data_IF_628900361849
#
_entry.id   IF_628900361849
#
_cell.length_a   1.000
_cell.length_b   1.000
_cell.length_c   1.000
_cell.angle_alpha   90.00
_cell.angle_beta   90.00
_cell.angle_gamma   90.00
#
_symmetry.space_group_name_H-M   'P 1'
#
loop_
_entity.id
_entity.type
_entity.pdbx_description
1 polymer ?
#
# COMPACT_ATOMS: atom_id res chain seq x y z
N UNK A 1 -28.06 30.77 -0.53
CA UNK A 1 -29.13 29.73 -0.79
C UNK A 1 -29.44 29.76 0.67
N UNK A 2 -30.89 29.91 1.01
CA UNK A 2 -31.21 29.65 2.19
C UNK A 2 -31.93 28.02 2.34
N UNK A 3 -31.39 26.72 2.98
CA UNK A 3 -31.71 25.40 2.97
C UNK A 3 -32.67 25.28 3.86
N UNK A 4 -33.86 24.64 3.20
CA UNK A 4 -35.33 24.63 3.24
C UNK A 4 -34.79 24.49 5.10
N UNK A 5 -34.33 23.78 5.74
CA UNK A 5 -34.50 22.78 6.63
C UNK A 5 -33.75 22.88 7.83
N UNK A 6 -33.47 24.38 7.64
CA UNK A 6 -32.53 24.65 8.85
C UNK A 6 -32.72 25.29 10.29
N UNK A 7 -33.96 24.89 10.61
CA UNK A 7 -34.95 25.33 11.78
C UNK A 7 -35.19 24.03 12.75
N UNK A 8 -34.33 24.54 14.23
CA UNK A 8 -34.31 24.02 15.46
C UNK A 8 -35.68 23.83 15.69
N UNK A 9 -36.65 22.94 15.60
CA UNK A 9 -38.25 22.38 16.23
C UNK A 9 -37.89 22.69 17.46
N UNK A 10 -37.20 22.77 18.66
CA UNK A 10 -36.69 22.74 19.48
C UNK A 10 -35.85 23.80 19.90
N UNK A 11 -35.32 24.81 19.69
CA UNK A 11 -35.12 26.03 20.05
C UNK A 11 -36.12 26.88 20.22
N UNK A 12 -35.60 27.78 21.15
CA UNK A 12 -36.83 28.50 21.48
C UNK A 12 -35.26 30.23 21.71
N UNK A 13 -36.12 31.22 21.48
CA UNK A 13 -35.12 32.46 21.48
C UNK A 13 -35.47 32.78 22.53
N UNK A 14 -36.44 32.41 24.01
CA UNK A 14 -36.01 32.95 25.21
C UNK A 14 -36.21 31.29 25.95
N UNK A 15 -35.50 31.11 26.92
CA UNK A 15 -36.09 29.50 28.13
C UNK A 15 -36.37 30.37 29.34
N UNK A 16 -37.22 29.54 29.83
CA UNK A 16 -37.15 29.22 31.20
C UNK A 16 -36.32 28.26 31.68
N UNK A 17 -36.14 28.85 33.01
CA UNK A 17 -34.64 27.55 33.41
C UNK A 17 -35.20 26.47 33.67
N UNK A 18 -36.92 26.25 34.05
CA UNK A 18 -37.44 24.55 33.95
C UNK A 18 -37.83 23.83 32.41
N UNK A 19 -37.69 25.32 31.19
CA UNK A 19 -37.72 24.51 29.66
C UNK A 19 -36.53 24.37 29.32
N UNK A 20 -34.97 24.67 30.12
CA UNK A 20 -33.85 24.63 29.57
C UNK A 20 -33.52 23.36 29.87
N UNK A 21 -33.81 23.19 31.05
CA UNK A 21 -34.14 21.81 32.12
C UNK A 21 -34.50 20.78 31.15
N UNK A 22 -35.66 20.89 30.70
CA UNK A 22 -36.63 19.43 30.30
C UNK A 22 -35.93 19.21 28.79
N UNK A 23 -35.10 20.85 28.12
CA UNK A 23 -34.49 20.14 26.36
C UNK A 23 -32.99 19.24 27.14
N UNK A 24 -32.78 20.07 28.14
CA UNK A 24 -31.11 19.30 28.06
C UNK A 24 -31.36 17.96 28.86
N UNK A 25 -32.61 17.63 29.72
CA UNK A 25 -32.91 16.06 29.46
C UNK A 25 -33.53 15.35 28.57
N UNK A 26 -33.22 16.04 27.64
CA UNK A 26 -34.52 15.70 26.61
C UNK A 26 -35.93 15.11 26.93
N UNK A 27 -36.84 15.90 27.38
CA UNK A 27 -37.85 15.26 28.56
C UNK A 27 -39.16 16.08 27.29
N UNK A 28 -39.03 16.08 26.18
CA UNK A 28 -39.63 16.79 24.98
C UNK A 28 -41.15 16.31 24.90
N UNK A 29 -41.39 14.74 25.32
CA UNK A 29 -42.34 14.36 25.18
C UNK A 29 -43.57 14.91 26.51
N UNK A 30 -42.30 15.16 27.37
CA UNK A 30 -43.42 15.30 28.64
C UNK A 30 -43.58 16.77 29.40
N UNK A 31 -43.59 17.33 28.14
CA UNK A 31 -43.37 19.37 28.13
C UNK A 31 -44.31 19.99 29.27
N UNK A 32 -45.31 19.32 28.65
CA UNK A 32 -46.88 20.26 29.00
C UNK A 32 -47.42 19.45 30.17
N UNK A 33 -47.10 17.97 30.92
CA UNK A 33 -47.57 17.66 31.88
C UNK A 33 -46.11 18.32 33.08
N UNK A 34 -45.33 18.16 33.04
CA UNK A 34 -44.12 19.10 34.05
C UNK A 34 -44.47 20.35 34.04
N UNK A 35 -44.82 21.36 33.15
CA UNK A 35 -45.31 22.78 33.22
C UNK A 35 -46.35 22.89 33.59
N UNK A 36 -47.42 21.92 33.62
CA UNK A 36 -48.96 22.15 34.15
C UNK A 36 -48.49 21.74 35.38
N UNK A 37 -47.52 20.79 36.24
CA UNK A 37 -47.36 20.72 38.00
C UNK A 37 -46.85 21.12 38.73
N UNK A 38 -45.54 21.92 38.15
CA UNK A 38 -44.33 22.55 38.73
C UNK A 38 -44.15 23.89 38.16
N UNK A 39 -45.00 24.41 38.17
CA UNK A 39 -44.81 26.42 37.13
C UNK A 39 -44.46 26.98 38.70
N UNK A 40 -44.61 26.89 39.70
CA UNK A 40 -44.62 27.50 40.70
C UNK A 40 -43.41 27.68 41.14
N UNK A 41 -42.79 25.96 41.48
CA UNK A 41 -41.39 26.49 42.45
C UNK A 41 -40.88 24.83 42.15
N UNK A 42 -39.52 25.65 41.49
CA UNK A 42 -38.35 24.27 41.35
C UNK A 42 -38.02 23.26 42.57
N UNK A 43 -38.46 23.38 43.56
CA UNK A 43 -38.20 22.68 44.89
C UNK A 43 -38.81 21.34 44.95
N UNK A 44 -39.74 21.95 44.10
CA UNK A 44 -41.26 20.74 44.66
C UNK A 44 -40.71 19.84 43.15
N UNK A 45 -39.96 20.15 42.29
CA UNK A 45 -39.63 19.45 41.32
C UNK A 45 -39.13 17.76 41.83
N UNK A 46 -38.41 17.67 42.49
CA UNK A 46 -37.96 16.14 43.12
C UNK A 46 -39.20 15.29 43.61
N UNK A 47 -40.21 16.10 44.02
CA UNK A 47 -41.31 15.05 44.83
C UNK A 47 -42.52 14.81 43.74
N UNK A 48 -42.54 16.13 42.59
CA UNK A 48 -43.62 15.58 41.60
C UNK A 48 -43.11 14.51 40.57
N UNK A 49 -42.09 14.66 40.35
CA UNK A 49 -41.21 13.92 39.45
C UNK A 49 -40.08 13.12 39.49
N UNK A 50 -39.95 12.46 40.34
CA UNK A 50 -39.01 11.61 41.50
C UNK A 50 -38.22 10.44 39.49
N UNK A 51 -38.69 9.77 39.30
CA UNK A 51 -38.30 9.60 38.00
C UNK A 51 -37.57 9.78 36.87
N UNK A 52 -37.28 11.62 37.43
CA UNK A 52 -36.17 12.43 35.90
C UNK A 52 -35.45 13.09 37.53
N UNK A 53 -34.39 12.44 37.74
CA UNK A 53 -33.84 12.99 38.75
C UNK A 53 -32.88 14.65 37.69
N UNK A 54 -32.59 14.20 36.29
CA UNK A 54 -31.65 15.27 35.94
C UNK A 54 -32.76 16.69 35.60
N UNK A 55 -34.00 16.40 35.89
CA UNK A 55 -34.79 17.40 35.30
C UNK A 55 -34.76 18.80 36.65
N UNK A 56 -34.48 18.17 38.23
CA UNK A 56 -33.98 18.86 39.27
C UNK A 56 -33.10 19.64 39.10
N UNK A 57 -31.88 18.62 39.09
CA UNK A 57 -30.65 18.99 38.93
C UNK A 57 -30.10 20.05 37.90
N UNK A 58 -30.57 19.68 37.17
CA UNK A 58 -30.23 20.90 35.90
C UNK A 58 -31.00 22.25 36.03
N UNK A 59 -32.53 22.08 36.54
CA UNK A 59 -33.00 23.46 37.07
C UNK A 59 -32.20 24.08 38.34
N UNK A 60 -31.69 23.24 39.22
CA UNK A 60 -30.99 23.81 39.92
C UNK A 60 -29.73 24.36 39.73
N UNK A 61 -28.42 24.18 38.79
CA UNK A 61 -27.54 24.33 38.09
C UNK A 61 -28.19 25.83 37.19
N UNK A 62 -29.14 25.74 36.30
CA UNK A 62 -29.57 27.18 36.03
C UNK A 62 -30.11 27.92 36.85
N UNK A 63 -30.49 27.78 37.89
CA UNK A 63 -31.17 29.13 38.49
C UNK A 63 -29.75 29.04 39.60
N UNK A 64 -28.88 28.67 39.88
CA UNK A 64 -27.52 28.67 40.72
C UNK A 64 -26.54 29.52 39.49
N UNK A 65 -26.06 29.70 38.54
CA UNK A 65 -25.26 29.79 37.50
C UNK A 65 -26.57 31.14 37.60
N UNK A 66 -27.53 31.68 37.10
CA UNK A 66 -28.04 33.17 37.49
C UNK A 66 -28.05 33.82 39.00
N UNK A 67 -27.87 33.00 39.92
CA UNK A 67 -27.71 33.67 41.19
C UNK A 67 -26.58 34.39 41.55
N UNK A 68 -25.60 33.91 40.58
CA UNK A 68 -24.16 33.90 41.16
C UNK A 68 -23.69 34.81 39.49
N UNK A 69 -24.28 34.71 38.90
CA UNK A 69 -24.18 35.83 37.60
C UNK A 69 -23.18 35.29 36.80
N UNK A 70 -23.16 33.84 36.47
CA UNK A 70 -22.31 33.06 35.46
C UNK A 70 -23.05 32.96 34.48
N UNK A 71 -24.31 32.99 34.36
CA UNK A 71 -25.64 33.32 33.43
C UNK A 71 -26.40 34.29 33.52
N UNK A 72 -26.42 35.08 32.45
CA UNK A 72 -26.65 36.47 31.62
C UNK A 72 -28.59 36.20 32.21
N UNK A 73 -29.65 37.02 32.44
CA UNK A 73 -30.68 36.74 32.25
C UNK A 73 -31.95 38.05 32.27
N UNK A 74 -33.08 37.92 32.02
CA UNK A 74 -33.82 38.89 32.09
C UNK A 74 -35.47 38.21 32.30
N UNK A 75 -36.10 39.49 32.72
CA UNK A 75 -37.61 39.38 33.28
C UNK A 75 -38.57 39.53 31.77
N UNK A 76 -38.98 38.96 31.19
CA UNK A 76 -39.70 38.85 30.40
C UNK A 76 -39.52 39.12 29.19
N UNK A 77 -37.87 38.37 28.73
CA UNK A 77 -37.19 39.05 27.57
C UNK A 77 -36.17 40.50 27.62
N UNK A 78 -36.51 40.93 28.87
CA UNK A 78 -35.40 42.56 28.94
C UNK A 78 -34.87 41.88 29.97
N UNK A 79 -33.65 42.39 29.66
CA UNK A 79 -32.55 42.23 30.03
C UNK A 79 -32.46 42.91 31.85
N UNK A 80 -32.03 42.04 32.84
CA UNK A 80 -31.78 42.92 34.19
C UNK A 80 -30.16 43.03 34.60
N UNK A 81 -30.29 43.86 35.62
CA UNK A 81 -29.17 43.77 36.33
C UNK A 81 -29.29 42.51 36.93
N UNK A 82 -27.84 42.22 37.00
CA UNK A 82 -27.55 40.55 38.42
C UNK A 82 -28.21 41.03 39.83
N UNK A 83 -28.40 40.39 40.38
CA UNK A 83 -29.11 40.28 42.03
C UNK A 83 -30.71 41.39 41.99
N UNK A 84 -30.75 41.13 40.27
CA UNK A 84 -32.77 42.00 41.01
C UNK A 84 -33.60 40.97 41.28
N UNK A 85 -34.52 40.69 42.61
CA UNK A 85 -35.32 39.64 42.91
C UNK A 85 -36.29 39.63 42.12
N UNK A 86 -36.50 38.63 41.11
CA UNK A 86 -37.40 38.28 40.54
C UNK A 86 -37.80 36.59 40.70
N UNK A 87 -39.07 36.56 40.43
CA UNK A 87 -39.55 35.34 40.77
C UNK A 87 -38.97 34.38 39.63
N UNK A 88 -38.73 33.06 40.00
CA UNK A 88 -38.42 32.19 39.07
C UNK A 88 -39.26 32.11 37.86
N UNK A 89 -40.52 31.86 38.07
CA UNK A 89 -41.41 32.02 36.73
C UNK A 89 -41.71 32.92 36.11
N UNK A 90 -40.67 34.03 36.32
CA UNK A 90 -40.79 35.53 35.10
C UNK A 90 -38.88 35.68 34.64
N UNK A 91 -38.32 35.04 34.77
CA UNK A 91 -36.35 34.27 34.58
C UNK A 91 -36.59 33.92 33.20
N UNK A 92 -36.29 34.88 32.05
CA UNK A 92 -35.93 34.75 31.11
C UNK A 92 -34.34 34.45 30.53
N UNK A 93 -34.40 33.47 29.80
CA UNK A 93 -32.70 33.16 29.51
C UNK A 93 -33.07 32.98 28.24
N UNK A 94 -31.57 33.98 27.43
CA UNK A 94 -31.50 34.57 25.64
C UNK A 94 -30.96 33.10 25.62
N UNK A 95 -31.12 32.35 24.53
CA UNK A 95 -30.48 31.25 23.85
C UNK A 95 -28.93 31.34 23.21
N UNK A 96 -28.77 32.32 23.07
CA UNK A 96 -27.33 32.65 22.70
C UNK A 96 -26.62 32.29 24.52
N UNK A 97 -27.20 33.31 24.98
CA UNK A 97 -26.45 33.22 26.38
C UNK A 97 -26.18 32.01 27.13
N UNK A 98 -27.37 30.94 27.42
CA UNK A 98 -27.27 29.45 27.40
C UNK A 98 -26.07 28.93 26.88
N UNK A 99 -26.14 29.18 25.68
CA UNK A 99 -25.47 28.86 24.55
C UNK A 99 -23.86 28.62 25.09
N UNK A 100 -23.47 29.96 25.29
CA UNK A 100 -22.29 30.38 25.97
C UNK A 100 -21.79 30.03 26.80
N UNK A 101 -23.00 30.11 28.13
CA UNK A 101 -22.83 29.42 29.13
C UNK A 101 -22.43 27.98 29.22
N UNK A 102 -23.14 27.10 28.51
CA UNK A 102 -23.22 25.80 28.58
C UNK A 102 -21.69 24.93 27.75
N UNK A 103 -21.21 25.52 26.79
CA UNK A 103 -20.39 25.49 25.94
C UNK A 103 -18.66 25.83 27.03
N UNK A 104 -18.95 26.59 27.86
CA UNK A 104 -17.92 26.85 29.56
C UNK A 104 -17.93 25.99 30.15
N UNK A 105 -19.02 25.95 31.31
CA UNK A 105 -18.98 24.99 32.18
C UNK A 105 -19.34 23.54 31.57
N UNK A 106 -20.19 22.95 31.08
CA UNK A 106 -20.03 21.97 30.07
C UNK A 106 -19.90 21.67 28.95
N UNK A 107 -18.90 21.47 28.80
CA UNK A 107 -17.90 21.42 27.32
C UNK A 107 -18.32 19.89 26.87
N UNK A 108 -18.76 18.63 27.45
CA UNK A 108 -18.76 17.27 27.42
C UNK A 108 -20.25 17.69 27.72
N UNK A 109 -21.12 18.14 27.58
CA UNK A 109 -22.69 18.61 27.55
C UNK A 109 -23.33 19.44 26.38
N UNK A 110 -23.61 18.38 24.99
CA UNK A 110 -23.94 19.48 23.72
C UNK A 110 -25.41 18.90 23.15
N UNK A 111 -26.15 19.47 24.35
CA UNK A 111 -27.65 19.05 23.58
C UNK A 111 -28.20 19.96 22.20
N UNK A 112 -29.05 18.91 21.80
CA UNK A 112 -29.29 19.17 20.78
C UNK A 112 -30.22 20.70 20.12
N UNK A 113 -31.14 20.86 20.94
CA UNK A 113 -31.73 22.39 21.28
C UNK A 113 -30.29 23.81 21.13
N UNK A 114 -29.22 23.47 21.89
CA UNK A 114 -28.28 24.51 21.39
C UNK A 114 -27.07 24.55 20.45
N UNK A 115 -26.87 23.13 20.61
CA UNK A 115 -25.60 22.73 19.71
C UNK A 115 -25.59 21.76 18.52
N UNK A 116 -27.12 22.81 17.53
CA UNK A 116 -27.23 21.92 16.27
C UNK A 116 -25.79 21.10 15.41
N UNK A 117 -25.68 20.00 15.54
CA UNK A 117 -25.31 19.37 14.66
C UNK A 117 -25.52 19.98 13.00
N UNK A 118 -24.91 20.84 12.82
CA UNK A 118 -24.85 21.42 11.24
C UNK A 118 -24.94 19.46 10.43
N UNK A 119 -26.06 19.41 9.73
CA UNK A 119 -26.38 18.42 8.99
C UNK A 119 -24.73 18.21 7.87
N UNK A 120 -24.38 18.87 8.31
CA UNK A 120 -23.00 19.14 7.18
C UNK A 120 -21.87 18.09 7.65
N UNK A 121 -21.77 18.28 9.17
CA UNK A 121 -20.64 17.45 10.19
C UNK A 121 -20.62 15.95 9.98
N UNK A 122 -21.49 15.37 9.52
CA UNK A 122 -22.29 13.76 9.24
C UNK A 122 -20.85 13.20 7.91
N UNK A 123 -20.71 13.95 7.02
CA UNK A 123 -20.02 14.26 5.60
C UNK A 123 -18.72 15.17 5.66
N UNK A 124 -19.04 15.97 6.37
CA UNK A 124 -17.76 16.86 6.30
C UNK A 124 -16.33 16.41 6.43
N UNK A 125 -15.66 15.97 5.51
CA UNK A 125 -14.37 15.40 5.53
C UNK A 125 -13.61 16.82 6.47
N UNK A 126 -12.81 15.93 7.63
CA UNK A 126 -11.77 17.45 8.19
C UNK A 126 -10.92 17.94 7.07
N UNK A 127 -10.47 18.90 6.96
CA UNK A 127 -9.56 19.46 5.94
C UNK A 127 -8.44 18.78 6.29
N UNK A 128 -7.77 18.30 7.89
CA UNK A 128 -6.53 17.56 8.19
C UNK A 128 -6.78 15.93 7.49
N UNK A 129 -7.71 15.54 7.46
CA UNK A 129 -8.20 14.55 6.67
C UNK A 129 -8.08 14.72 5.33
N UNK A 130 -8.72 15.19 4.57
CA UNK A 130 -7.83 15.62 3.17
C UNK A 130 -6.73 15.72 2.96
N UNK A 131 -5.76 16.15 3.77
CA UNK A 131 -4.65 16.85 3.56
C UNK A 131 -3.87 15.33 4.17
N UNK A 132 -4.31 14.67 4.42
CA UNK A 132 -3.47 13.61 5.13
C UNK A 132 -3.86 12.55 3.65
N UNK A 133 -4.82 12.21 3.17
CA UNK A 133 -5.12 11.71 1.93
C UNK A 133 -4.71 12.29 1.00
N UNK A 134 -4.70 13.24 0.61
CA UNK A 134 -3.86 13.77 -0.50
C UNK A 134 -2.06 13.79 0.04
N UNK A 135 -1.47 13.48 0.97
CA UNK A 135 -0.67 12.92 1.07
C UNK A 135 0.21 11.88 0.42
N UNK A 136 -1.08 10.64 1.06
CA UNK A 136 -0.78 9.60 0.99
C UNK A 136 -1.23 9.11 -0.50
N UNK A 137 -2.18 9.91 -1.06
CA UNK A 137 -2.21 9.50 -2.78
C UNK A 137 -0.88 10.33 -3.48
N UNK A 138 -0.03 11.14 -3.12
CA UNK A 138 0.70 11.82 -3.65
C UNK A 138 2.22 11.04 -3.29
N UNK A 139 1.95 9.90 -2.40
CA UNK A 139 3.01 8.94 -1.76
C UNK A 139 3.30 8.05 -2.80
N UNK A 140 1.91 7.64 -3.26
CA UNK A 140 1.46 6.12 -3.77
C UNK A 140 1.94 6.41 -5.70
N UNK A 141 1.92 7.81 -5.80
CA UNK A 141 2.11 8.04 -7.47
C UNK A 141 3.43 8.22 -7.39
N UNK A 142 4.32 8.41 -6.31
CA UNK A 142 5.61 8.46 -6.65
C UNK A 142 6.14 6.93 -6.46
N UNK A 143 5.38 6.23 -5.97
CA UNK A 143 5.71 4.80 -5.84
C UNK A 143 5.68 3.99 -7.01
N UNK A 144 4.58 4.27 -7.73
CA UNK A 144 4.28 3.71 -9.08
C UNK A 144 5.17 4.36 -9.99
N UNK A 145 5.31 5.08 -10.46
CA UNK A 145 6.24 5.74 -11.21
C UNK A 145 7.62 4.89 -10.75
N UNK A 146 7.98 5.15 -9.72
CA UNK A 146 9.47 4.27 -9.41
C UNK A 146 9.50 2.85 -10.14
N UNK A 147 8.39 2.13 -9.68
CA UNK A 147 8.08 0.50 -10.19
C UNK A 147 8.32 0.80 -11.34
N UNK A 148 7.45 1.19 -12.17
CA UNK A 148 7.19 1.51 -13.52
C UNK A 148 8.66 1.91 -14.34
N UNK A 149 9.84 3.18 -13.95
CA UNK A 149 10.93 2.95 -13.93
C UNK A 149 11.41 1.57 -13.91
N UNK A 150 11.39 0.73 -13.12
CA UNK A 150 12.45 -0.38 -12.64
C UNK A 150 11.52 -1.60 -13.72
N UNK A 151 10.75 -1.54 -13.61
CA UNK A 151 10.41 -2.21 -14.96
C UNK A 151 10.78 -2.41 -16.15
N UNK A 152 10.88 -1.27 -16.51
CA UNK A 152 11.62 -0.69 -18.13
C UNK A 152 13.00 -0.98 -18.19
N UNK A 153 13.44 -0.55 -17.10
CA UNK A 153 14.87 -1.03 -16.90
C UNK A 153 15.07 -2.54 -17.25
N UNK A 154 14.43 -3.26 -16.39
CA UNK A 154 14.34 -4.72 -16.48
C UNK A 154 14.07 -5.26 -17.70
N UNK A 155 13.38 -4.79 -18.41
CA UNK A 155 12.89 -4.82 -19.97
C UNK A 155 14.09 -4.86 -20.97
N UNK A 156 15.04 -3.47 -20.49
CA UNK A 156 15.86 -3.14 -21.39
C UNK A 156 17.01 -4.06 -21.24
N UNK A 157 17.01 -4.60 -19.53
CA UNK A 157 17.95 -5.70 -19.33
C UNK A 157 18.12 -7.10 -19.63
N UNK A 158 16.81 -7.90 -20.27
CA UNK A 158 16.33 -8.87 -20.36
C UNK A 158 16.55 -8.75 -22.24
N UNK A 159 16.08 -7.48 -22.73
CA UNK A 159 16.47 -7.71 -24.31
C UNK A 159 17.81 -7.00 -24.23
N UNK A 160 18.69 -6.83 -24.10
CA UNK A 160 19.99 -6.76 -24.15
C UNK A 160 20.81 -8.29 -23.92
N UNK A 161 20.53 -8.80 -22.67
CA UNK A 161 21.01 -10.52 -22.44
C UNK A 161 19.89 -11.14 -23.64
N UNK A 162 19.11 -11.14 -23.93
CA UNK A 162 18.83 -11.91 -25.37
C UNK A 162 19.71 -11.87 -26.67
N UNK A 163 20.12 -10.37 -26.89
CA UNK A 163 20.77 -9.85 -27.90
C UNK A 163 21.95 -10.90 -27.60
N UNK A 164 22.82 -10.42 -26.22
CA UNK A 164 24.24 -11.01 -26.56
C UNK A 164 24.24 -12.30 -26.24
N UNK A 165 23.50 -13.76 -25.68
CA UNK A 165 22.86 -14.86 -26.13
C UNK A 165 22.69 -15.39 -27.57
N UNK A 166 21.95 -14.35 -28.21
CA UNK A 166 22.02 -15.09 -29.78
C UNK A 166 23.43 -14.95 -30.51
N UNK A 167 24.09 -13.60 -29.93
CA UNK A 167 25.65 -13.12 -30.76
C UNK A 167 26.33 -14.33 -29.98
N UNK A 168 26.41 -15.18 -28.93
CA UNK A 168 27.28 -15.91 -28.51
C UNK A 168 27.13 -16.94 -29.10
N UNK A 169 25.59 -17.36 -29.37
CA UNK A 169 25.07 -18.83 -30.14
C UNK A 169 25.70 -18.55 -31.87
N UNK A 170 25.44 -17.35 -31.92
CA UNK A 170 26.20 -17.04 -33.60
C UNK A 170 27.71 -17.61 -33.17
N UNK A 171 28.45 -17.25 -32.91
CA UNK A 171 29.68 -17.26 -32.39
C UNK A 171 30.39 -19.20 -32.37
N UNK A 172 29.47 -19.40 -31.83
CA UNK A 172 29.64 -20.89 -31.42
C UNK A 172 29.50 -21.69 -32.51
N UNK A 173 27.97 -21.19 -33.31
CA UNK A 173 28.06 -22.24 -34.61
C UNK A 173 28.82 -21.80 -35.35
N UNK A 174 29.76 -20.42 -35.53
CA UNK A 174 30.40 -20.54 -36.70
C UNK A 174 31.69 -20.94 -35.86
N UNK A 175 32.18 -21.37 -35.06
CA UNK A 175 33.53 -21.69 -34.68
C UNK A 175 33.37 -23.16 -34.35
N UNK A 176 32.08 -24.21 -34.34
CA UNK A 176 32.04 -25.52 -34.52
C UNK A 176 32.08 -25.88 -35.73
N UNK A 177 31.28 -25.19 -36.78
CA UNK A 177 31.56 -25.36 -38.29
C UNK A 177 32.98 -25.53 -38.62
N UNK A 178 33.80 -24.31 -38.49
CA UNK A 178 34.81 -23.95 -38.40
C UNK A 178 35.70 -25.23 -37.67
N UNK A 179 35.33 -25.79 -36.62
CA UNK A 179 36.41 -26.67 -36.50
C UNK A 179 36.40 -28.28 -37.24
N UNK A 180 34.76 -28.82 -37.15
CA UNK A 180 34.46 -29.28 -37.96
C UNK A 180 35.41 -29.83 -39.82
N UNK A 181 35.33 -28.35 -40.39
CA UNK A 181 35.97 -28.29 -41.31
C UNK A 181 37.37 -28.85 -40.95
N UNK A 182 37.95 -27.86 -40.19
CA UNK A 182 39.62 -28.29 -39.71
C UNK A 182 39.76 -29.72 -39.49
N UNK A 183 38.72 -30.13 -38.66
CA UNK A 183 39.05 -31.15 -38.13
C UNK A 183 38.82 -32.62 -39.50
N UNK A 184 38.19 -32.88 -40.49
CA UNK A 184 38.01 -33.29 -41.81
C UNK A 184 39.64 -33.48 -42.09
N UNK A 185 40.14 -32.12 -42.45
CA UNK A 185 41.12 -31.67 -43.19
C UNK A 185 42.27 -32.59 -42.26
N UNK A 186 42.28 -32.11 -41.64
CA UNK A 186 42.88 -33.48 -40.08
C UNK A 186 43.68 -34.94 -40.71
N UNK A 187 41.89 -35.05 -40.34
CA UNK A 187 42.11 -36.24 -40.60
C UNK A 187 42.02 -36.94 -41.97
N UNK A 188 42.19 -36.32 -43.06
CA UNK A 188 42.40 -36.45 -44.17
C UNK A 188 44.15 -36.26 -44.23
N UNK A 189 44.62 -35.60 -43.93
CA UNK A 189 46.39 -35.69 -43.64
C UNK A 189 46.54 -37.09 -43.23
N UNK A 190 46.07 -36.97 -41.80
CA UNK A 190 46.60 -38.23 -40.92
C UNK A 190 46.72 -39.48 -41.78
N UNK A 191 45.16 -39.28 -42.52
CA UNK A 191 45.14 -40.68 -42.98
C UNK A 191 45.91 -41.24 -44.26
N UNK A 192 46.67 -39.84 -45.26
CA UNK A 192 47.46 -39.91 -46.44
C UNK A 192 48.93 -40.32 -45.78
N UNK A 193 49.01 -39.61 -44.78
CA UNK A 193 50.49 -40.00 -43.99
C UNK A 193 50.35 -41.46 -43.80
N UNK A 194 49.15 -42.06 -43.27
CA UNK A 194 49.09 -43.67 -42.52
C UNK A 194 49.08 -44.51 -44.10
N UNK A 195 48.55 -44.37 -45.09
CA UNK A 195 48.68 -45.17 -46.38
C UNK A 195 50.39 -44.75 -46.70
N UNK A 196 50.81 -43.87 -46.86
CA UNK A 196 52.43 -43.26 -47.14
C UNK A 196 53.20 -44.38 -46.61
N UNK A 197 53.08 -44.34 -45.09
CA UNK A 197 53.84 -44.43 -43.92
C UNK A 197 54.01 -46.44 -44.57
N UNK A 198 52.74 -47.12 -44.73
CA UNK A 198 52.37 -48.31 -44.54
C UNK A 198 52.69 -49.14 -45.97
N UNK A 199 52.72 -47.96 -46.98
CA UNK A 199 52.66 -47.83 -48.26
C UNK A 199 53.99 -48.41 -48.92
N UNK A 200 54.36 -48.77 -50.02
CA UNK A 200 55.34 -48.85 -50.54
C UNK A 200 55.55 -48.57 -51.97
N UNK A 201 56.72 -48.06 -51.91
CA UNK A 201 57.15 -47.72 -53.60
C UNK A 201 57.00 -48.61 -54.82
N UNK A 202 57.14 -48.00 -55.57
CA UNK A 202 56.32 -48.75 -57.16
C UNK A 202 57.32 -49.84 -57.72
N UNK A 203 58.70 -49.68 -57.02
CA UNK A 203 59.35 -51.03 -56.95
C UNK A 203 59.31 -52.09 -55.54
N UNK A 204 58.40 -51.88 -55.12
CA UNK A 204 58.18 -53.06 -54.07
C UNK A 204 59.06 -52.49 -52.85
N UNK A 205 60.00 -51.44 -52.21
CA UNK A 205 60.45 -51.39 -50.99
C UNK A 205 59.29 -50.65 -50.17
N UNK A 206 59.86 -51.30 -49.10
CA UNK A 206 58.33 -50.04 -47.72
C UNK A 206 59.16 -49.05 -47.94
N UNK A 207 57.74 -47.79 -47.51
CA UNK A 207 58.38 -46.57 -47.12
C UNK A 207 58.72 -46.38 -45.45
N UNK A 208 58.23 -47.21 -44.80
CA UNK A 208 58.53 -47.23 -42.87
C UNK A 208 59.19 -48.61 -43.00
N UNK A 209 59.75 -48.84 -41.94
CA UNK A 209 60.09 -49.49 -40.95
C UNK A 209 58.58 -50.31 -39.97
N UNK A 210 57.32 -49.19 -39.99
CA UNK A 210 56.37 -50.01 -39.57
C UNK A 210 55.69 -51.09 -40.48
N UNK A 211 54.69 -52.17 -39.92
CA UNK A 211 54.47 -52.42 -41.36
C UNK A 211 52.98 -53.25 -40.42
N UNK A 212 52.52 -52.35 -39.67
CA UNK A 212 51.07 -52.19 -38.99
C UNK A 212 50.66 -50.67 -39.12
N UNK A 213 49.52 -50.46 -38.49
CA UNK A 213 48.69 -49.80 -37.81
C UNK A 213 49.08 -49.76 -36.51
N UNK A 214 48.92 -51.12 -35.94
CA UNK A 214 49.11 -51.14 -34.46
C UNK A 214 50.28 -50.71 -34.06
N UNK A 215 51.49 -51.18 -34.99
CA UNK A 215 52.84 -50.78 -34.78
C UNK A 215 53.16 -49.66 -34.30
N UNK A 216 52.68 -48.84 -35.71
CA UNK A 216 53.02 -46.95 -35.21
C UNK A 216 51.87 -46.55 -34.25
N UNK A 217 50.64 -46.91 -33.82
CA UNK A 217 50.30 -46.88 -32.58
C UNK A 217 50.54 -46.88 -31.21
N UNK A 218 51.55 -48.51 -31.03
CA UNK A 218 52.23 -48.94 -29.82
C UNK A 218 54.05 -48.08 -30.11
N UNK A 219 54.54 -47.59 -31.26
CA UNK A 219 55.32 -46.62 -30.74
C UNK A 219 55.24 -45.57 -30.76
N UNK A 220 53.99 -44.69 -31.02
CA UNK A 220 53.88 -43.14 -30.46
C UNK A 220 53.16 -43.29 -29.08
N UNK A 221 52.61 -44.51 -28.62
CA UNK A 221 52.53 -44.88 -27.05
C UNK A 221 53.10 -44.61 -26.21
N UNK A 222 54.43 -45.50 -26.92
CA UNK A 222 55.30 -45.74 -26.26
C UNK A 222 56.59 -44.49 -25.49
N UNK A 223 56.68 -43.45 -26.72
CA UNK A 223 57.44 -42.38 -26.95
C UNK A 223 57.04 -41.11 -26.10
N UNK A 224 55.21 -40.91 -26.04
CA UNK A 224 54.29 -39.57 -25.89
C UNK A 224 53.20 -40.22 -24.85
N UNK A 225 53.96 -40.81 -23.63
CA UNK A 225 52.54 -41.70 -22.95
C UNK A 225 52.03 -40.50 -21.82
N UNK A 226 52.51 -39.57 -21.71
CA UNK A 226 52.05 -38.69 -20.56
C UNK A 226 51.54 -37.26 -21.62
N UNK A 227 51.38 -37.60 -22.69
CA UNK A 227 50.91 -36.49 -23.50
C UNK A 227 49.20 -36.27 -23.80
N UNK A 228 48.68 -35.44 -23.35
CA UNK A 228 46.97 -35.60 -23.06
C UNK A 228 46.29 -35.39 -24.97
N UNK A 229 45.66 -37.08 -24.81
CA UNK A 229 44.95 -36.98 -26.38
C UNK A 229 45.89 -37.90 -27.14
N UNK A 230 47.32 -38.30 -26.82
CA UNK A 230 47.62 -39.19 -27.56
C UNK A 230 47.37 -40.63 -26.55
N UNK A 231 46.83 -41.41 -26.00
CA UNK A 231 46.58 -42.24 -25.65
C UNK A 231 46.29 -43.67 -26.81
N UNK A 232 46.77 -45.14 -26.72
CA UNK A 232 46.51 -45.84 -27.53
C UNK A 232 44.95 -45.59 -27.67
N UNK A 233 44.53 -45.58 -26.74
CA UNK A 233 42.25 -45.53 -27.38
C UNK A 233 42.27 -44.38 -28.17
N UNK A 234 42.89 -42.84 -28.01
CA UNK A 234 42.24 -42.01 -28.76
C UNK A 234 42.79 -42.30 -30.54
N UNK A 235 44.28 -42.46 -30.02
CA UNK A 235 45.16 -43.13 -31.74
C UNK A 235 44.31 -43.70 -32.62
N UNK A 236 43.72 -45.08 -31.85
CA UNK A 236 42.92 -46.10 -32.61
C UNK A 236 42.34 -45.52 -33.22
N UNK A 237 41.59 -44.69 -32.41
CA UNK A 237 39.71 -43.92 -32.71
C UNK A 237 40.24 -42.80 -33.95
N UNK A 238 41.25 -42.31 -33.52
CA UNK A 238 41.58 -41.19 -34.81
C UNK A 238 42.22 -41.51 -36.18
N UNK A 239 43.10 -42.68 -35.87
CA UNK A 239 43.43 -43.37 -37.09
C UNK A 239 42.25 -44.06 -37.89
N UNK A 240 41.33 -44.74 -37.35
CA UNK A 240 40.49 -45.70 -38.01
C UNK A 240 39.05 -44.71 -38.71
N UNK A 241 38.75 -43.13 -37.83
CA UNK A 241 38.45 -42.08 -38.42
C UNK A 241 39.11 -41.58 -39.42
N UNK A 242 40.37 -41.18 -39.66
CA UNK A 242 41.12 -40.94 -40.71
C UNK A 242 41.13 -42.09 -41.69
N UNK A 243 41.30 -43.24 -41.93
CA UNK A 243 41.19 -44.15 -42.89
C UNK A 243 39.82 -44.50 -43.68
N UNK A 244 38.63 -44.33 -42.56
CA UNK A 244 36.98 -44.48 -43.13
C UNK A 244 37.21 -43.15 -44.21
N UNK A 245 37.66 -41.77 -43.29
CA UNK A 245 37.66 -40.61 -44.46
C UNK A 245 38.22 -40.55 -45.97
N UNK A 246 39.04 -40.82 -45.74
CA UNK A 246 39.85 -40.87 -47.17
C UNK A 246 39.52 -42.28 -48.41
N UNK A 247 38.90 -43.53 -47.55
CA UNK A 247 38.22 -44.86 -48.44
C UNK A 247 36.84 -44.22 -49.00
N UNK A 248 36.14 -42.95 -48.27
CA UNK A 248 35.03 -42.71 -48.63
C UNK A 248 35.06 -41.75 -49.72
N UNK A 249 36.51 -41.02 -49.97
CA UNK A 249 36.59 -40.09 -51.11
C UNK A 249 37.41 -40.74 -52.16
N UNK A 250 37.53 -42.37 -52.42
CA UNK A 250 37.52 -43.14 -53.72
C UNK A 250 36.44 -43.73 -53.96
#
# INVERSE_FOLDING_TARGET
MYEPDSYNVFAKFFYRPIDAAIRWCNLMAHETQILESAWDCPALLSKYFPQWPCLQANTEKIIDAIRHGDLAYGCFGVSVTIGTPIDCSQITIRHTDLRVWMARYYPDQRPSFLFEQSFNQQGAISPGTYLALQADRDAMQLRIKNIEASYQQLLDELEAMGLERENIHQLLKSNSKLSDRSEIGYLKVIGALLELILGHSPSGKPHSVFDSQSSIVNSISAHRKDDPGLSKRTLDAKFAAANRILKKDI
#
